data_IF_211453466827
#
_entry.id   IF_211453466827
#
_cell.length_a   1.000
_cell.length_b   1.000
_cell.length_c   1.000
_cell.angle_alpha   90.00
_cell.angle_beta   90.00
_cell.angle_gamma   90.00
#
_symmetry.space_group_name_H-M   'P 1'
#
loop_
_entity.id
_entity.type
_entity.pdbx_description
1 polymer ?
#
# COMPACT_ATOMS: atom_id res chain seq x y z
N UNK A 1 2.61 26.38 22.32
CA UNK A 1 2.02 27.02 20.92
C UNK A 1 2.95 25.97 20.30
N UNK A 2 2.21 25.49 18.17
CA UNK A 2 2.63 24.13 18.20
C UNK A 2 3.70 24.80 17.45
N UNK A 3 4.89 23.52 17.79
CA UNK A 3 5.83 23.22 16.84
C UNK A 3 5.87 22.17 16.31
N UNK A 4 5.24 21.94 15.19
CA UNK A 4 4.89 20.88 14.36
C UNK A 4 4.75 20.87 13.18
N UNK A 5 6.37 20.96 12.36
CA UNK A 5 6.39 21.13 11.28
C UNK A 5 7.13 20.13 10.83
N UNK A 6 8.40 20.00 11.35
CA UNK A 6 9.45 19.14 10.82
C UNK A 6 9.79 17.82 10.52
N UNK A 7 8.78 17.19 10.03
CA UNK A 7 8.80 16.12 9.35
C UNK A 7 8.13 15.46 8.43
N UNK A 8 7.55 15.86 7.67
CA UNK A 8 6.41 16.01 6.70
C UNK A 8 7.07 15.52 5.32
N UNK A 9 8.45 15.56 5.43
CA UNK A 9 8.85 15.89 3.44
C UNK A 9 9.56 14.68 2.89
N UNK A 10 9.37 13.85 3.08
CA UNK A 10 9.84 12.68 2.03
C UNK A 10 8.96 13.10 0.52
N UNK A 11 7.74 13.21 0.51
CA UNK A 11 7.36 13.68 -0.66
C UNK A 11 7.04 14.79 -1.49
N UNK A 12 7.68 15.92 -0.15
CA UNK A 12 7.54 17.53 -0.48
C UNK A 12 8.52 18.20 -0.33
N UNK A 13 9.97 17.92 -0.13
CA UNK A 13 11.57 18.42 -0.40
C UNK A 13 12.59 17.66 -1.23
N UNK A 14 12.09 16.61 -1.85
CA UNK A 14 13.08 16.22 -2.96
C UNK A 14 12.51 16.20 -4.12
N UNK A 15 11.79 16.88 -4.38
CA UNK A 15 11.80 17.44 -5.73
C UNK A 15 12.51 19.34 -6.18
N UNK A 16 13.38 19.39 -6.90
CA UNK A 16 13.79 20.18 -7.66
C UNK A 16 12.93 20.98 -8.60
N UNK A 17 11.44 20.56 -8.40
CA UNK A 17 10.86 21.40 -8.99
C UNK A 17 10.06 22.69 -8.50
N UNK A 18 10.91 23.36 -7.66
CA UNK A 18 10.58 25.37 -6.83
C UNK A 18 10.41 25.56 -8.22
N UNK A 19 9.02 26.12 -8.51
CA UNK A 19 8.56 26.76 -9.72
C UNK A 19 7.81 26.34 -10.75
N UNK A 20 7.60 25.11 -10.86
CA UNK A 20 6.94 24.69 -12.10
C UNK A 20 5.39 24.92 -11.47
N UNK A 21 4.97 25.65 -12.37
CA UNK A 21 3.08 26.02 -11.93
C UNK A 21 2.43 24.27 -12.90
N UNK A 22 1.51 24.11 -11.62
CA UNK A 22 0.59 22.70 -11.81
C UNK A 22 0.33 22.59 -13.57
N UNK A 23 0.81 22.00 -14.93
CA UNK A 23 -0.17 21.80 -15.83
C UNK A 23 -1.29 21.94 -16.44
N UNK A 24 -2.67 22.11 -16.79
CA UNK A 24 -3.67 22.00 -16.88
C UNK A 24 -4.02 19.79 -16.44
N UNK A 25 -5.14 20.39 -16.09
CA UNK A 25 -5.87 18.15 -16.28
C UNK A 25 -5.98 18.67 -17.79
N UNK A 26 -5.67 17.35 -18.36
CA UNK A 26 -6.36 17.09 -19.26
C UNK A 26 -7.07 15.75 -19.46
N UNK A 27 -8.44 16.16 -20.64
CA UNK A 27 -8.98 15.13 -20.14
C UNK A 27 -9.45 14.36 -21.95
N UNK A 28 -8.70 13.20 -21.95
CA UNK A 28 -8.96 12.30 -23.15
C UNK A 28 -9.98 10.99 -23.53
N UNK A 29 -10.36 11.46 -24.65
CA UNK A 29 -11.47 10.32 -24.79
C UNK A 29 -10.49 9.09 -25.06
N UNK A 30 -10.60 8.01 -24.43
CA UNK A 30 -10.25 6.61 -24.83
C UNK A 30 -11.31 5.50 -25.58
N UNK A 31 -11.00 5.21 -26.31
CA UNK A 31 -11.96 4.13 -26.69
C UNK A 31 -13.06 3.79 -26.51
N UNK A 32 -14.27 3.54 -27.24
CA UNK A 32 -15.22 2.87 -26.10
C UNK A 32 -15.96 4.52 -25.20
N UNK A 33 -15.90 5.75 -25.26
CA UNK A 33 -16.49 7.00 -24.59
C UNK A 33 -16.11 6.93 -23.44
N UNK A 34 -15.28 5.95 -22.65
CA UNK A 34 -14.63 6.48 -21.25
C UNK A 34 -13.53 7.63 -21.76
N UNK A 35 -14.03 8.78 -20.28
CA UNK A 35 -13.34 9.68 -20.38
C UNK A 35 -12.51 10.11 -19.51
N UNK A 36 -10.95 10.17 -19.65
CA UNK A 36 -9.88 9.69 -18.60
C UNK A 36 -9.15 10.93 -18.17
N UNK A 37 -8.92 11.49 -17.15
CA UNK A 37 -8.24 12.56 -16.58
C UNK A 37 -7.04 12.39 -16.05
N UNK A 38 -6.18 12.91 -16.92
CA UNK A 38 -4.88 12.75 -16.58
C UNK A 38 -4.27 13.57 -15.72
N UNK A 39 -3.12 13.45 -14.88
CA UNK A 39 -2.62 13.88 -14.02
C UNK A 39 -1.12 14.53 -14.01
N UNK A 40 0.14 15.23 -13.75
CA UNK A 40 1.47 15.27 -13.99
C UNK A 40 1.45 14.60 -12.17
N UNK A 41 3.18 15.00 -11.90
CA UNK A 41 3.73 14.82 -10.51
C UNK A 41 3.09 16.09 -9.52
N UNK A 42 3.23 17.30 -10.07
CA UNK A 42 2.61 18.94 -9.37
C UNK A 42 1.43 18.22 -9.02
N UNK A 43 0.60 18.32 -9.81
CA UNK A 43 -1.03 17.96 -9.49
C UNK A 43 -1.18 16.95 -7.98
N UNK A 44 -0.06 15.84 -8.25
CA UNK A 44 -0.73 14.67 -7.41
C UNK A 44 0.28 15.85 -5.90
N UNK A 45 1.19 16.55 -5.71
CA UNK A 45 1.48 17.13 -4.79
C UNK A 45 0.53 17.79 -3.99
N UNK A 46 -0.32 18.59 -4.77
CA UNK A 46 -1.51 19.32 -4.75
C UNK A 46 -2.61 18.48 -4.27
N UNK A 47 -2.84 17.55 -4.70
CA UNK A 47 -3.85 16.46 -3.61
C UNK A 47 -3.62 15.90 -2.90
N UNK A 48 -1.96 15.75 -2.43
CA UNK A 48 -1.65 15.45 -1.37
C UNK A 48 -1.58 16.62 0.22
N UNK A 49 -1.27 17.59 -0.72
CA UNK A 49 -1.35 19.19 0.30
C UNK A 49 -2.49 19.42 0.73
N UNK A 50 -3.30 19.11 0.00
CA UNK A 50 -4.88 19.37 0.41
C UNK A 50 -5.36 18.34 1.01
N UNK A 51 -5.07 17.20 1.26
CA UNK A 51 -5.33 16.44 1.91
C UNK A 51 -6.77 15.52 1.80
N UNK A 52 -6.36 15.03 -0.03
CA UNK A 52 -7.35 14.66 -0.72
C UNK A 52 -6.77 12.52 -0.75
N UNK A 53 -8.07 12.18 -0.42
CA UNK A 53 -7.44 10.30 -1.09
C UNK A 53 -7.91 9.95 -2.32
N UNK A 54 -6.75 9.78 -3.14
CA UNK A 54 -7.33 9.25 -4.70
C UNK A 54 -6.30 8.31 -4.87
N UNK A 55 -7.19 7.38 -6.15
CA UNK A 55 -6.21 6.48 -7.12
C UNK A 55 -5.28 7.12 -8.22
N UNK A 56 -3.73 6.54 -8.55
CA UNK A 56 -3.33 7.35 -9.55
C UNK A 56 -3.24 5.52 -10.22
N UNK A 57 -3.77 5.37 -11.11
CA UNK A 57 -3.28 4.14 -12.69
C UNK A 57 -1.98 4.98 -13.21
N UNK A 58 -0.78 4.61 -13.40
CA UNK A 58 0.58 4.37 -13.66
C UNK A 58 0.17 3.86 -14.66
N UNK A 59 0.82 4.82 -16.47
CA UNK A 59 0.41 3.90 -17.69
C UNK A 59 1.87 4.67 -18.39
N UNK A 60 2.27 3.15 -19.00
CA UNK A 60 2.96 3.83 -20.46
C UNK A 60 2.36 3.59 -21.83
N UNK A 61 2.96 4.58 -22.81
CA UNK A 61 3.21 4.34 -23.88
C UNK A 61 2.64 2.61 -24.75
N UNK A 62 1.97 2.54 -25.41
CA UNK A 62 1.60 1.26 -26.02
C UNK A 62 1.51 0.19 -24.79
N UNK A 63 1.23 0.40 -24.30
CA UNK A 63 0.76 -0.63 -22.70
C UNK A 63 -0.57 -1.46 -23.44
N UNK A 64 -0.62 -2.63 -24.03
CA UNK A 64 -2.10 -3.12 -23.99
C UNK A 64 -2.86 -3.21 -22.65
N UNK A 65 -2.35 -3.58 -21.49
CA UNK A 65 -3.40 -3.56 -20.03
C UNK A 65 -3.41 -2.30 -19.63
N UNK A 66 -2.77 -1.45 -19.44
CA UNK A 66 -3.20 -0.36 -19.17
C UNK A 66 -4.05 0.25 -20.26
N UNK A 67 -4.77 0.02 -21.53
CA UNK A 67 -5.11 0.49 -22.05
C UNK A 67 -6.90 -0.24 -21.63
N UNK A 68 -6.67 -1.15 -21.05
CA UNK A 68 -8.03 -2.00 -20.24
C UNK A 68 -8.51 -1.57 -19.15
N UNK A 69 -7.65 -0.64 -18.61
CA UNK A 69 -8.10 -0.27 -17.39
C UNK A 69 -8.98 0.61 -17.37
N UNK A 70 -7.91 1.63 -18.17
CA UNK A 70 -8.11 2.96 -18.54
C UNK A 70 -9.92 3.34 -19.23
N UNK A 71 -10.05 2.35 -20.34
CA UNK A 71 -11.29 2.02 -20.64
C UNK A 71 -12.95 2.09 -19.75
N UNK A 72 -12.08 0.92 -18.42
CA UNK A 72 -13.26 0.52 -17.33
C UNK A 72 -12.74 1.65 -16.41
N UNK A 73 -11.68 2.70 -16.51
CA UNK A 73 -11.96 4.20 -15.76
C UNK A 73 -13.37 4.77 -14.72
N UNK A 74 -14.35 4.76 -16.00
CA UNK A 74 -15.60 5.54 -15.55
C UNK A 74 -16.28 4.22 -14.67
N UNK A 75 -16.10 2.92 -14.97
CA UNK A 75 -17.05 2.14 -14.11
C UNK A 75 -16.42 2.10 -12.58
N UNK A 76 -14.69 2.20 -12.76
CA UNK A 76 -14.38 2.58 -11.53
C UNK A 76 -14.36 3.36 -10.41
N UNK A 77 -14.83 4.55 -10.92
CA UNK A 77 -14.94 5.72 -10.74
C UNK A 77 -16.23 6.08 -10.28
N UNK A 78 -17.16 5.24 -10.63
CA UNK A 78 -18.04 5.23 -10.31
C UNK A 78 -18.60 4.39 -9.04
N UNK A 79 -17.74 3.24 -8.84
CA UNK A 79 -17.98 2.49 -7.79
C UNK A 79 -17.31 3.23 -6.78
N UNK A 80 -15.98 3.92 -6.92
CA UNK A 80 -15.13 4.82 -5.53
C UNK A 80 -16.32 5.85 -5.29
N UNK A 81 -17.15 6.46 -5.88
CA UNK A 81 -17.76 7.63 -5.32
C UNK A 81 -19.02 6.92 -4.95
N UNK A 82 -19.55 5.64 -5.08
CA UNK A 82 -20.72 4.92 -4.12
C UNK A 82 -20.31 4.97 -2.81
N UNK A 83 -18.61 4.67 -2.56
CA UNK A 83 -18.22 4.88 -0.78
C UNK A 83 -17.77 5.97 -0.98
N UNK A 84 -17.50 6.70 -1.25
CA UNK A 84 -16.45 8.45 -0.88
C UNK A 84 -16.95 9.08 -1.82
N UNK A 85 -17.92 10.22 -2.21
CA UNK A 85 -18.07 11.14 -2.96
C UNK A 85 -16.48 11.58 -3.52
N UNK A 86 -15.99 11.96 -3.07
CA UNK A 86 -14.56 12.71 -3.08
C UNK A 86 -13.74 11.96 -3.46
N UNK A 87 -13.43 10.71 -3.58
CA UNK A 87 -12.61 9.40 -4.40
C UNK A 87 -12.57 9.65 -5.64
N UNK A 88 -11.39 9.85 -6.55
CA UNK A 88 -11.13 9.42 -7.67
C UNK A 88 -9.94 8.73 -7.98
N UNK A 89 -10.42 7.70 -9.61
CA UNK A 89 -9.06 7.36 -9.79
C UNK A 89 -9.00 8.38 -10.94
N UNK A 90 -7.48 8.63 -11.24
CA UNK A 90 -6.76 9.58 -12.13
C UNK A 90 -5.81 8.90 -13.12
N UNK A 91 -5.33 9.14 -14.28
CA UNK A 91 -4.20 8.39 -14.69
C UNK A 91 -2.98 9.46 -14.76
N UNK A 92 -2.03 8.71 -14.65
CA UNK A 92 -0.63 9.38 -14.96
C UNK A 92 0.24 8.44 -15.88
N UNK A 93 0.81 9.17 -16.65
CA UNK A 93 1.81 8.84 -17.83
C UNK A 93 3.06 9.38 -17.58
N UNK A 94 3.87 7.67 -16.91
CA UNK A 94 5.14 7.67 -16.55
C UNK A 94 5.99 8.04 -17.20
N UNK A 95 6.06 7.78 -18.63
CA UNK A 95 6.81 8.06 -19.67
C UNK A 95 7.23 9.68 -19.59
N UNK A 96 6.17 10.16 -19.71
CA UNK A 96 6.58 11.97 -19.06
C UNK A 96 7.58 12.25 -18.50
N UNK A 97 8.81 13.43 -18.94
CA UNK A 97 9.84 13.73 -17.80
C UNK A 97 9.08 14.35 -16.64
N UNK A 98 7.73 15.22 -16.33
CA UNK A 98 7.11 15.56 -15.39
C UNK A 98 7.01 15.07 -14.46
N UNK A 99 6.92 13.14 -14.58
CA UNK A 99 6.67 12.31 -13.72
C UNK A 99 7.73 11.59 -14.07
N UNK A 100 9.09 11.84 -14.11
CA UNK A 100 10.15 11.31 -13.41
C UNK A 100 10.63 11.08 -12.10
N UNK A 101 9.99 12.20 -11.29
CA UNK A 101 10.24 12.09 -9.53
C UNK A 101 9.83 11.28 -9.35
N UNK A 102 8.12 10.83 -9.20
CA UNK A 102 7.23 9.60 -9.06
C UNK A 102 8.04 8.98 -9.59
N UNK A 103 8.17 8.55 -10.62
CA UNK A 103 8.76 6.93 -11.42
C UNK A 103 10.15 6.73 -10.16
N UNK A 104 11.01 7.63 -10.03
CA UNK A 104 12.04 6.83 -9.62
C UNK A 104 11.91 6.96 -8.00
N UNK A 105 10.73 7.92 -7.54
CA UNK A 105 10.41 7.25 -5.98
C UNK A 105 9.88 6.15 -5.99
N UNK A 106 8.57 5.83 -6.84
CA UNK A 106 7.83 4.16 -6.31
C UNK A 106 8.46 3.12 -7.08
N UNK A 107 9.42 3.75 -8.04
CA UNK A 107 10.53 2.13 -8.09
C UNK A 107 9.50 1.20 -9.18
N UNK A 108 8.86 2.06 -10.00
CA UNK A 108 8.07 1.02 -10.62
C UNK A 108 8.37 0.16 -11.62
N UNK A 109 8.12 -1.33 -10.95
CA UNK A 109 8.46 -2.57 -11.66
C UNK A 109 7.94 -2.92 -13.32
N UNK A 110 6.55 -2.76 -12.78
CA UNK A 110 5.41 -3.15 -14.36
C UNK A 110 4.25 -1.79 -14.32
N UNK A 111 3.87 -1.92 -15.73
CA UNK A 111 2.44 -1.24 -15.95
C UNK A 111 1.23 -2.34 -16.21
N UNK A 112 -0.23 -1.51 -16.07
CA UNK A 112 -0.41 -0.67 -15.33
C UNK A 112 0.04 -0.74 -13.97
N UNK A 113 0.47 0.42 -12.63
CA UNK A 113 0.45 0.26 -11.35
C UNK A 113 -0.32 1.31 -10.95
N UNK A 114 -1.29 0.82 -9.82
CA UNK A 114 -1.99 1.56 -9.41
C UNK A 114 -1.91 1.82 -7.73
N UNK A 115 -1.97 2.88 -7.20
CA UNK A 115 -1.80 3.35 -5.98
C UNK A 115 -2.76 4.38 -5.67
N UNK A 116 -2.90 4.26 -4.25
CA UNK A 116 -3.56 4.79 -3.36
C UNK A 116 -2.93 5.61 -2.77
N UNK A 117 -3.59 7.11 -2.93
CA UNK A 117 -2.78 8.32 -1.70
C UNK A 117 -3.91 8.49 -0.89
N UNK A 118 -3.53 8.70 0.38
CA UNK A 118 -4.27 9.02 1.86
C UNK A 118 -3.73 10.11 2.37
N UNK A 119 -4.52 11.37 1.86
CA UNK A 119 -4.20 12.46 2.53
C UNK A 119 -2.59 12.78 1.95
N UNK A 120 -1.90 13.05 3.04
CA UNK A 120 -0.12 13.71 3.38
C UNK A 120 0.20 12.19 3.94
N UNK A 121 -0.04 10.97 3.21
CA UNK A 121 -0.02 9.30 3.77
C UNK A 121 1.62 9.01 2.56
N UNK A 122 1.96 8.18 2.62
CA UNK A 122 2.88 7.62 1.65
C UNK A 122 1.62 6.78 0.74
N UNK A 123 2.01 6.48 -0.88
CA UNK A 123 1.36 5.71 -1.15
C UNK A 123 1.40 4.30 -1.53
N UNK A 124 0.11 3.43 -1.10
CA UNK A 124 0.00 2.04 -1.38
C UNK A 124 -0.23 1.25 -2.69
N UNK A 125 0.63 0.59 -2.52
CA UNK A 125 0.63 0.48 -4.45
C UNK A 125 -1.20 -1.43 -4.00
N UNK A 126 -1.67 -1.16 -5.29
CA UNK A 126 -2.91 -1.97 -5.09
C UNK A 126 -2.04 -3.20 -5.86
N UNK A 127 -2.52 -4.26 -5.23
CA UNK A 127 -1.57 -5.88 -5.67
C UNK A 127 -2.96 -6.63 -6.40
N UNK A 128 -4.27 -6.45 -5.88
CA UNK A 128 -5.31 -6.86 -6.22
C UNK A 128 -5.58 -7.00 -7.90
N UNK A 129 -6.85 -8.03 -8.02
CA UNK A 129 -7.06 -7.57 -9.67
C UNK A 129 -7.76 -6.75 -9.76
N UNK A 130 -7.82 -6.12 -10.99
CA UNK A 130 -7.71 -4.34 -11.39
C UNK A 130 -9.05 -4.59 -11.35
N UNK A 131 -10.45 -4.86 -11.02
CA UNK A 131 -11.55 -4.75 -10.68
C UNK A 131 -12.37 -3.88 -10.02
N UNK A 132 -13.46 -3.02 -10.48
CA UNK A 132 -13.93 -2.05 -9.63
C UNK A 132 -14.27 -2.37 -8.19
N UNK A 133 -14.65 -3.58 -7.99
CA UNK A 133 -14.90 -4.49 -6.77
C UNK A 133 -13.84 -4.39 -5.61
N UNK A 134 -12.44 -4.75 -6.32
CA UNK A 134 -11.45 -5.26 -6.04
C UNK A 134 -11.28 -3.88 -5.15
N UNK A 135 -10.84 -2.63 -6.58
CA UNK A 135 -10.39 -2.00 -6.05
C UNK A 135 -11.53 -0.77 -5.02
N UNK A 136 -12.65 -1.25 -4.51
CA UNK A 136 -13.20 -0.31 -3.97
C UNK A 136 -12.86 -1.58 -2.73
N UNK A 137 -12.85 -2.72 -2.51
CA UNK A 137 -12.56 -3.51 -1.21
C UNK A 137 -11.30 -2.80 -0.48
N UNK A 138 -10.28 -2.74 -1.98
CA UNK A 138 -8.80 -2.98 -1.19
C UNK A 138 -9.15 -1.24 -0.61
N UNK A 139 -9.37 -0.21 -0.92
CA UNK A 139 -10.02 0.89 -0.05
C UNK A 139 -10.55 0.63 1.07
N UNK A 140 -11.06 0.13 1.03
CA UNK A 140 -12.01 -0.32 2.79
C UNK A 140 -11.09 -0.93 3.30
N UNK A 141 -10.42 -1.85 3.01
CA UNK A 141 -9.48 -2.49 4.10
C UNK A 141 -8.69 -1.43 4.69
N UNK A 142 -7.77 -0.95 3.64
CA UNK A 142 -6.44 0.20 3.80
C UNK A 142 -7.40 1.27 4.92
N UNK A 143 -8.65 2.00 4.99
CA UNK A 143 -9.36 3.02 5.43
C UNK A 143 -9.38 2.16 6.84
N UNK A 144 -9.76 1.12 6.68
CA UNK A 144 -10.11 0.26 8.38
C UNK A 144 -9.10 -0.08 9.06
N UNK A 145 -8.00 0.07 8.10
CA UNK A 145 -6.82 -0.78 9.42
C UNK A 145 -6.80 0.11 10.54
N UNK A 146 -6.60 -0.40 11.77
CA UNK A 146 -6.60 0.17 13.15
C UNK A 146 -5.00 -0.26 13.64
N UNK A 147 -4.10 0.70 14.30
CA UNK A 147 -3.44 0.56 14.89
C UNK A 147 -3.56 -0.09 16.82
N UNK A 148 -3.49 -1.33 17.38
CA UNK A 148 -3.90 -1.35 18.55
C UNK A 148 -2.66 -1.34 19.48
N UNK A 149 -2.94 -0.78 20.28
CA UNK A 149 -1.91 -0.67 21.43
C UNK A 149 -2.36 -1.38 22.58
N UNK A 150 -0.71 -2.39 23.31
CA UNK A 150 -0.96 -3.63 23.36
C UNK A 150 -0.40 -3.43 24.99
N UNK A 151 -0.82 -3.23 26.35
CA UNK A 151 -0.30 -2.75 27.55
C UNK A 151 -0.25 -3.86 28.57
N UNK A 152 -1.17 -5.57 28.17
CA UNK A 152 -1.12 -6.62 29.08
C UNK A 152 -0.91 -7.94 28.27
N UNK A 153 -0.66 -9.00 29.07
CA UNK A 153 -0.30 -10.16 28.60
C UNK A 153 -1.69 -10.47 27.72
N UNK A 154 -3.01 -10.15 28.62
CA UNK A 154 -4.18 -11.15 28.22
C UNK A 154 -4.39 -10.25 26.49
N UNK A 155 -4.73 -8.49 26.40
CA UNK A 155 -4.18 -8.32 25.31
C UNK A 155 -3.11 -9.03 24.15
N UNK A 156 -1.86 -8.86 24.85
CA UNK A 156 -1.06 -9.76 23.65
C UNK A 156 -1.74 -11.13 23.61
N UNK A 157 -2.41 -12.05 24.05
CA UNK A 157 -2.78 -13.42 24.21
C UNK A 157 -3.72 -13.19 22.74
N UNK A 158 -4.39 -12.04 23.07
CA UNK A 158 -5.69 -11.85 22.17
C UNK A 158 -5.69 -11.72 20.53
N UNK A 159 -4.29 -10.58 20.93
CA UNK A 159 -3.56 -9.95 19.42
C UNK A 159 -3.25 -11.24 18.71
N UNK A 160 -2.17 -11.90 19.37
CA UNK A 160 -1.59 -12.63 18.61
C UNK A 160 -2.11 -13.65 17.95
N UNK A 161 -3.74 -14.03 17.68
CA UNK A 161 -4.62 -14.94 17.09
C UNK A 161 -5.94 -14.26 16.71
N UNK A 162 -5.73 -13.24 16.42
CA UNK A 162 -6.81 -12.10 15.93
C UNK A 162 -6.81 -11.81 14.53
N UNK A 163 -5.59 -12.40 13.76
CA UNK A 163 -5.55 -12.81 12.09
C UNK A 163 -4.52 -13.99 12.20
N UNK A 164 -4.25 -14.26 10.79
CA UNK A 164 -3.53 -15.36 10.23
C UNK A 164 -2.37 -14.76 10.53
N UNK A 165 -1.60 -13.67 10.41
CA UNK A 165 -0.50 -12.62 10.85
C UNK A 165 -0.88 -11.43 11.81
N UNK A 166 0.36 -11.75 13.11
CA UNK A 166 -0.37 -10.38 13.97
C UNK A 166 1.32 -9.84 13.80
N UNK A 167 1.52 -8.50 14.16
CA UNK A 167 2.82 -7.52 14.01
C UNK A 167 2.86 -6.55 14.97
N UNK A 168 4.01 -6.99 16.20
CA UNK A 168 4.01 -6.06 17.03
C UNK A 168 5.37 -5.54 16.93
N UNK A 169 4.96 -4.55 17.26
CA UNK A 169 6.15 -3.22 17.70
C UNK A 169 6.59 -2.54 18.90
N UNK A 170 7.34 -2.86 18.92
CA UNK A 170 8.28 -2.58 20.84
C UNK A 170 8.94 -0.90 20.83
N UNK A 171 8.45 -0.08 21.00
CA UNK A 171 9.17 0.86 20.97
C UNK A 171 8.97 1.52 22.27
N UNK A 172 10.83 1.94 22.42
CA UNK A 172 11.15 2.56 23.74
C UNK A 172 10.37 3.93 24.48
N UNK A 173 9.81 4.94 23.25
CA UNK A 173 9.28 6.04 23.94
C UNK A 173 7.72 6.29 23.25
N UNK A 174 6.92 6.82 23.60
CA UNK A 174 5.67 7.27 22.83
C UNK A 174 5.89 8.41 21.88
N UNK A 175 7.10 8.21 21.29
CA UNK A 175 7.50 8.59 20.40
C UNK A 175 6.27 9.35 18.98
N UNK A 176 6.46 9.37 17.62
CA UNK A 176 4.98 9.71 16.91
C UNK A 176 5.80 8.71 15.86
N UNK A 177 5.56 7.37 16.06
CA UNK A 177 6.10 6.12 15.82
C UNK A 177 4.56 5.69 14.97
N UNK A 178 3.68 6.27 15.26
CA UNK A 178 1.96 6.04 14.59
C UNK A 178 2.36 5.96 13.27
N UNK A 179 3.03 7.01 12.91
CA UNK A 179 3.12 7.17 11.18
C UNK A 179 3.76 5.87 10.62
N UNK A 180 4.83 5.27 10.65
CA UNK A 180 5.53 4.65 10.27
C UNK A 180 4.97 3.25 10.55
N UNK A 181 4.13 3.05 11.77
CA UNK A 181 3.61 1.85 12.33
C UNK A 181 2.38 1.63 11.32
N UNK A 182 1.38 2.84 11.27
CA UNK A 182 0.15 2.72 10.28
C UNK A 182 0.28 2.63 8.82
N UNK A 183 1.39 3.21 8.52
CA UNK A 183 1.91 3.14 6.80
C UNK A 183 2.39 1.49 6.68
N UNK A 184 3.30 0.50 7.49
CA UNK A 184 3.51 -0.75 7.35
C UNK A 184 1.81 -1.27 7.25
N UNK A 185 1.10 -1.42 8.71
CA UNK A 185 -0.13 -1.82 8.70
C UNK A 185 -1.19 -1.49 7.26
N UNK A 186 -1.32 -0.36 7.09
CA UNK A 186 -1.90 -0.10 5.93
C UNK A 186 -2.02 -0.94 4.69
N UNK A 187 -0.07 -0.95 4.10
CA UNK A 187 0.66 -1.91 3.14
C UNK A 187 0.49 -3.29 3.49
N UNK A 188 -0.45 -3.43 4.87
CA UNK A 188 -0.11 -4.80 4.88
C UNK A 188 -1.59 -5.14 6.14
N UNK A 189 -2.64 -4.63 5.02
CA UNK A 189 -4.18 -4.78 5.46
C UNK A 189 -4.47 -6.06 5.83
N UNK A 190 -3.91 -7.10 5.37
CA UNK A 190 -4.95 -8.55 5.77
C UNK A 190 -3.75 -9.27 7.11
N UNK A 191 -3.18 -8.78 7.56
CA UNK A 191 -1.70 -9.08 9.29
C UNK A 191 -2.70 -7.91 10.40
N UNK A 192 -2.83 -8.51 11.73
CA UNK A 192 -3.20 -7.28 12.24
C UNK A 192 -1.93 -6.39 12.79
N UNK A 193 -1.77 -5.52 12.74
CA UNK A 193 -0.63 -4.39 13.46
C UNK A 193 -0.94 -3.92 14.87
N UNK A 194 -0.28 -4.25 15.48
CA UNK A 194 -0.22 -3.26 17.39
C UNK A 194 1.36 -3.03 17.73
N UNK A 195 1.34 -2.03 18.89
CA UNK A 195 2.42 -1.94 19.26
C UNK A 195 2.86 -2.01 20.58
N UNK A 196 3.43 -1.93 21.46
CA UNK A 196 3.78 -2.01 23.26
C UNK A 196 4.52 -0.84 23.09
N UNK A 197 4.70 -0.24 24.65
CA UNK A 197 6.01 0.88 24.95
C UNK A 197 6.34 0.56 25.84
N UNK A 198 7.01 1.28 26.36
CA UNK A 198 8.31 0.90 27.58
C UNK A 198 7.30 1.24 28.66
N UNK A 199 7.52 0.29 29.71
CA UNK A 199 6.47 0.09 30.87
C UNK A 199 5.01 -0.61 30.93
N UNK A 200 4.31 -1.26 29.75
CA UNK A 200 3.92 -1.95 29.35
C UNK A 200 4.19 -3.37 30.48
N UNK A 201 3.24 -4.41 30.77
CA UNK A 201 3.66 -5.59 31.31
C UNK A 201 4.72 -6.34 29.94
N UNK A 202 4.24 -6.21 28.67
CA UNK A 202 4.00 -6.58 27.51
C UNK A 202 6.01 -6.73 26.86
N UNK A 203 6.18 -4.96 26.87
CA UNK A 203 7.66 -4.47 26.74
C UNK A 203 8.64 -5.21 26.80
N UNK A 204 8.53 -5.73 28.19
CA UNK A 204 10.00 -6.03 28.50
C UNK A 204 9.95 -7.91 28.04
N UNK A 205 8.84 -8.80 27.38
CA UNK A 205 8.91 -9.88 26.87
C UNK A 205 9.41 -10.04 25.32
N UNK A 206 9.82 -9.15 24.68
CA UNK A 206 10.64 -9.41 23.45
C UNK A 206 11.70 -8.02 23.55
N UNK A 207 12.32 -8.68 23.02
CA UNK A 207 14.35 -7.93 23.23
C UNK A 207 14.19 -7.26 21.80
N UNK A 208 13.05 -7.37 20.78
CA UNK A 208 13.65 -6.85 19.86
C UNK A 208 12.26 -5.96 19.10
N UNK A 209 12.49 -5.07 17.66
CA UNK A 209 11.97 -3.89 17.82
C UNK A 209 10.49 -4.58 16.70
N UNK A 210 10.78 -5.70 15.97
CA UNK A 210 9.19 -6.03 15.75
C UNK A 210 9.13 -7.68 15.67
N UNK A 211 8.12 -7.70 15.93
CA UNK A 211 8.01 -8.87 16.42
C UNK A 211 6.30 -9.71 15.50
N UNK A 212 6.70 -10.73 15.00
CA UNK A 212 5.65 -11.74 14.33
C UNK A 212 5.24 -12.90 14.70
N UNK A 213 3.71 -12.71 14.52
CA UNK A 213 3.43 -13.99 15.31
C UNK A 213 2.83 -14.40 13.72
N UNK A 214 2.79 -15.90 13.81
CA UNK A 214 1.82 -16.44 12.69
C UNK A 214 0.93 -17.71 13.25
N UNK A 215 -0.33 -17.67 13.32
CA UNK A 215 -2.00 -18.91 13.76
C UNK A 215 -1.34 -18.81 15.28
N UNK A 216 -0.85 -17.68 16.13
CA UNK A 216 -0.49 -17.39 17.62
C UNK A 216 0.58 -17.70 17.95
N UNK A 217 1.18 -18.15 17.15
CA UNK A 217 2.65 -18.50 17.12
C UNK A 217 3.73 -17.28 16.73
N UNK A 218 4.61 -17.40 17.64
CA UNK A 218 6.13 -16.54 17.69
C UNK A 218 6.57 -17.29 16.25
N UNK A 219 7.13 -16.42 15.47
CA UNK A 219 7.75 -16.85 14.24
C UNK A 219 9.00 -16.18 14.13
N UNK A 220 9.72 -15.13 14.50
CA UNK A 220 10.71 -14.18 14.23
C UNK A 220 10.33 -12.88 14.29
N UNK A 221 11.85 -12.10 14.32
CA UNK A 221 12.44 -10.38 14.83
C UNK A 221 13.01 -10.02 13.81
N UNK A 222 12.94 -8.52 13.85
CA UNK A 222 14.03 -8.05 12.92
C UNK A 222 14.55 -7.18 14.11
N UNK A 223 15.80 -7.36 14.44
CA UNK A 223 16.38 -6.10 14.93
C UNK A 223 16.60 -4.68 14.83
N UNK A 224 16.67 -3.73 15.86
CA UNK A 224 16.65 -2.05 15.41
C UNK A 224 17.82 -2.35 14.33
N UNK A 225 17.54 -0.44 14.09
CA UNK A 225 18.44 0.28 13.05
C UNK A 225 18.00 -0.50 11.51
N UNK A 226 16.80 -0.79 11.27
CA UNK A 226 16.74 -1.16 9.68
C UNK A 226 16.00 0.15 9.16
N UNK A 227 16.22 -0.03 7.60
CA UNK A 227 15.43 1.05 6.95
C UNK A 227 13.93 1.07 7.13
N UNK A 228 13.27 2.36 6.40
CA UNK A 228 11.76 1.73 6.63
C UNK A 228 11.47 0.84 5.55
N UNK A 229 11.77 1.02 3.96
CA UNK A 229 12.03 0.11 3.07
C UNK A 229 12.31 -1.87 3.76
N UNK A 230 13.58 -2.14 4.35
CA UNK A 230 13.44 -2.92 5.06
C UNK A 230 12.86 -3.66 6.37
N UNK A 231 12.14 -2.76 7.02
CA UNK A 231 10.85 -3.27 8.02
C UNK A 231 10.10 -3.62 6.92
N UNK A 232 9.68 -2.75 5.95
CA UNK A 232 8.36 -2.97 4.75
C UNK A 232 8.54 -3.79 4.50
N UNK A 233 9.63 -4.75 3.64
CA UNK A 233 9.82 -5.99 2.80
C UNK A 233 9.79 -7.05 4.28
N UNK A 234 10.24 -6.79 5.03
CA UNK A 234 10.61 -7.69 6.49
C UNK A 234 9.23 -8.00 6.60
N UNK A 235 8.33 -7.42 6.87
CA UNK A 235 6.55 -7.60 7.35
C UNK A 235 5.85 -8.17 6.20
N UNK A 236 6.14 -7.67 5.11
CA UNK A 236 5.66 -8.08 3.69
C UNK A 236 5.90 -10.09 3.98
N UNK A 237 6.91 -9.57 3.63
CA UNK A 237 7.30 -11.15 3.72
C UNK A 237 7.08 -12.09 4.84
N UNK A 238 6.61 -11.62 5.77
CA UNK A 238 6.35 -12.49 7.05
C UNK A 238 4.96 -12.71 7.59
N UNK A 239 4.25 -11.71 6.83
CA UNK A 239 3.07 -11.30 6.91
C UNK A 239 1.83 -11.91 6.03
N UNK A 240 2.39 -12.20 4.71
CA UNK A 240 1.60 -12.71 3.11
C UNK A 240 1.15 -14.50 3.63
N UNK A 241 0.09 -15.08 2.86
CA UNK A 241 -0.36 -16.08 2.74
C UNK A 241 0.55 -17.00 2.08
N UNK A 242 0.94 -18.20 2.84
CA UNK A 242 1.95 -19.34 2.27
C UNK A 242 0.66 -19.38 0.89
N UNK A 243 -0.09 -19.98 0.28
CA UNK A 243 -0.91 -20.46 -0.96
C UNK A 243 -1.66 -18.90 -1.15
N UNK A 244 -1.33 -19.25 -2.71
CA UNK A 244 -1.94 -17.99 -3.68
C UNK A 244 -2.72 -19.75 -4.77
N UNK A 245 -3.94 -19.36 -5.61
CA UNK A 245 -4.45 -19.23 -6.65
C UNK A 245 -4.11 -18.61 -7.96
N UNK A 246 -3.55 -19.75 -8.71
CA UNK A 246 -3.46 -19.29 -9.65
C UNK A 246 -4.56 -19.31 -11.08
N UNK A 247 -5.29 -18.45 -11.61
CA UNK A 247 -4.43 -17.44 -12.11
C UNK A 247 -4.74 -16.20 -10.82
N UNK A 248 -6.10 -16.65 -10.44
CA UNK A 248 -6.72 -15.47 -9.85
C UNK A 248 -5.67 -14.40 -9.14
N UNK A 249 -4.89 -14.79 -7.95
CA UNK A 249 -3.72 -14.53 -7.49
C UNK A 249 -2.68 -14.07 -8.00
N UNK A 250 -2.28 -14.04 -9.24
CA UNK A 250 -1.13 -13.58 -10.45
C UNK A 250 -0.95 -12.24 -9.99
N UNK A 251 -1.35 -11.59 -10.07
CA UNK A 251 -1.51 -9.76 -9.93
C UNK A 251 -0.17 -9.29 -8.13
N UNK A 252 -0.84 -10.49 -7.45
CA UNK A 252 -0.15 -9.95 -5.93
C UNK A 252 1.25 -10.57 -6.29
N UNK A 253 1.71 -11.42 -7.04
CA UNK A 253 3.31 -12.04 -7.12
C UNK A 253 4.17 -11.13 -7.20
N UNK A 254 3.87 -9.96 -8.08
CA UNK A 254 5.24 -8.75 -8.29
C UNK A 254 5.45 -8.27 -6.73
N UNK A 255 4.38 -8.02 -5.88
CA UNK A 255 4.51 -7.40 -4.68
C UNK A 255 4.65 -8.00 -3.50
N UNK A 256 5.26 -9.66 -3.19
CA UNK A 256 5.47 -10.43 -2.02
C UNK A 256 7.27 -10.65 -2.25
N UNK A 257 7.72 -9.52 -2.71
CA UNK A 257 9.40 -9.57 -2.43
C UNK A 257 10.09 -11.33 -2.35
N UNK A 258 9.67 -12.02 -2.99
CA UNK A 258 9.84 -13.58 -2.89
C UNK A 258 10.98 -13.66 -4.10
N UNK A 259 12.00 -14.78 -3.55
CA UNK A 259 13.03 -15.25 -5.12
C UNK A 259 12.54 -16.30 -5.53
N UNK A 260 11.70 -17.17 -4.87
CA UNK A 260 11.10 -18.29 -5.94
C UNK A 260 9.63 -18.77 -5.23
N UNK A 261 9.31 -19.22 -6.76
CA UNK A 261 7.94 -19.75 -6.25
C UNK A 261 7.79 -21.51 -6.79
N UNK A 262 6.93 -22.01 -6.33
CA UNK A 262 6.62 -23.39 -6.43
C UNK A 262 5.57 -23.35 -7.02
N UNK A 263 5.15 -23.91 -8.01
CA UNK A 263 3.71 -23.64 -8.74
C UNK A 263 3.22 -25.35 -8.73
N UNK A 264 2.24 -25.46 -7.89
CA UNK A 264 1.27 -26.77 -7.52
C UNK A 264 0.26 -26.33 -8.58
N UNK A 265 0.42 -27.68 -9.47
CA UNK A 265 -0.42 -28.22 -11.04
C UNK A 265 -1.30 -29.15 -10.61
N UNK A 266 -2.46 -28.96 -9.44
CA UNK A 266 -3.56 -30.02 -9.10
C UNK A 266 -4.39 -30.46 -11.06
N UNK A 267 -3.70 -31.33 -11.58
CA UNK A 267 -4.24 -32.05 -12.50
C UNK A 267 -5.41 -32.97 -12.12
N UNK A 268 -6.24 -32.62 -11.92
CA UNK A 268 -7.24 -33.51 -11.67
C UNK A 268 -7.94 -33.79 -12.50
N UNK A 269 -7.92 -33.78 -13.55
CA UNK A 269 -8.02 -34.53 -15.01
C UNK A 269 -7.01 -35.53 -14.69
N UNK A 270 -7.06 -36.79 -14.52
CA UNK A 270 -6.49 -37.42 -14.71
C UNK A 270 -5.69 -37.63 -15.91
N UNK A 271 -3.97 -38.24 -15.58
CA UNK A 271 -3.68 -39.04 -17.08
C UNK A 271 -4.71 -40.21 -17.38
N UNK A 272 -5.50 -40.27 -17.91
CA UNK A 272 -6.25 -41.63 -18.22
C UNK A 272 -4.72 -42.45 -19.20
N UNK A 273 -4.15 -43.25 -18.29
CA UNK A 273 -3.21 -43.96 -18.78
C UNK A 273 -3.76 -45.59 -20.33
#
# INVERSE_FOLDING_TARGET
MSLVILVLLGFALSGNCIGQKPGPIYVQKVSGSSVVKYINFVQVEEFIKNGSNFFVVLVGNDCYYCKLVLENMEVINKALKEVDQSLEMVAMDIESSLNKPIRDQLKVVALPSIYLFLANLDPILFDLERTPDKIVYFYKQVTSVVVEKIETKKELEAFKNSAYAAVLFVADEDVDITHPIYRVARQNYDAHVGYTVQFSEVYGMFGEWINVFRNGEYRTTVLPNRTTEEIEKFVKVQTHKPYYQFPADAYALPAMYEDNYLFYIDNLAGVDG
#
